data_IF_612102482134
#
_entry.id   IF_612102482134
#
_cell.length_a   1.000
_cell.length_b   1.000
_cell.length_c   1.000
_cell.angle_alpha   90.00
_cell.angle_beta   90.00
_cell.angle_gamma   90.00
#
_symmetry.space_group_name_H-M   'P 1'
#
loop_
_entity.id
_entity.type
_entity.pdbx_description
1 polymer ?
#
# COMPACT_ATOMS: atom_id res chain seq x y z
N UNK A 1 23.84 2.52 -15.60
CA UNK A 1 23.56 2.94 -13.89
C UNK A 1 22.94 1.89 -13.43
N UNK A 2 22.38 1.16 -12.45
CA UNK A 2 21.37 0.78 -11.84
C UNK A 2 20.55 1.88 -11.52
N UNK A 3 19.41 1.80 -11.60
CA UNK A 3 18.10 2.44 -11.36
C UNK A 3 17.59 2.12 -9.77
N UNK A 4 17.88 2.39 -8.73
CA UNK A 4 17.89 1.45 -7.39
C UNK A 4 16.08 1.81 -7.55
N UNK A 5 15.26 0.78 -7.78
CA UNK A 5 14.06 0.67 -7.39
C UNK A 5 13.44 1.71 -5.90
N UNK A 6 13.08 2.42 -6.24
CA UNK A 6 11.90 3.37 -4.99
C UNK A 6 10.88 2.02 -4.24
N UNK A 7 10.97 1.84 -3.42
CA UNK A 7 9.58 1.42 -2.40
C UNK A 7 8.69 2.34 -1.74
N UNK A 8 7.74 2.37 -2.03
CA UNK A 8 6.43 2.29 -1.76
C UNK A 8 5.56 1.73 -0.39
N UNK A 9 5.79 1.71 0.92
CA UNK A 9 5.04 0.94 1.89
C UNK A 9 3.84 1.73 2.36
N UNK A 10 2.68 0.43 1.95
CA UNK A 10 1.23 0.62 2.13
C UNK A 10 1.31 0.82 3.68
N UNK A 11 0.71 1.19 4.93
CA UNK A 11 0.33 0.11 6.10
C UNK A 11 -1.16 0.55 6.62
N UNK A 12 -1.55 -0.36 7.23
CA UNK A 12 -2.88 -0.52 7.62
C UNK A 12 -2.95 -1.16 8.76
N UNK A 13 -4.00 -1.15 9.76
CA UNK A 13 -3.58 -1.73 11.30
C UNK A 13 -3.28 -3.32 10.67
N UNK A 14 -4.10 -3.63 10.18
CA UNK A 14 -4.35 -5.50 10.48
C UNK A 14 -3.33 -5.85 9.03
N UNK A 15 -2.91 -5.25 8.35
CA UNK A 15 -1.91 -5.58 6.98
C UNK A 15 -2.77 -6.69 5.97
N UNK A 16 -4.13 -6.61 6.46
CA UNK A 16 -4.92 -7.89 5.60
C UNK A 16 -6.04 -7.12 4.02
N UNK A 17 -6.25 -6.14 3.96
CA UNK A 17 -7.01 -5.49 3.66
C UNK A 17 -6.59 -3.58 2.63
N UNK A 18 -6.69 -2.56 3.83
CA UNK A 18 -6.63 -1.51 2.58
C UNK A 18 -4.95 -1.39 1.86
N UNK A 19 -3.89 -1.74 2.98
CA UNK A 19 -2.44 -1.88 2.06
C UNK A 19 -1.85 -2.78 1.30
N UNK A 20 -3.19 -3.71 1.32
CA UNK A 20 -2.81 -5.13 0.40
C UNK A 20 -3.50 -4.83 -0.78
N UNK A 21 -4.90 -3.68 -0.92
CA UNK A 21 -5.56 -3.10 -1.82
C UNK A 21 -4.69 -1.77 -2.79
N UNK A 22 -4.01 -1.46 -2.10
CA UNK A 22 -3.29 0.12 -2.51
C UNK A 22 -1.85 -0.29 -2.86
N UNK A 23 -1.30 -1.99 -2.62
CA UNK A 23 -0.02 -2.54 -2.75
C UNK A 23 -0.09 -2.87 -4.31
N UNK A 24 -1.35 -3.62 -4.57
CA UNK A 24 -1.40 -4.20 -6.03
C UNK A 24 -2.05 -3.80 -6.78
N UNK A 25 -2.78 -2.70 -6.41
CA UNK A 25 -2.88 -1.28 -7.63
C UNK A 25 -1.60 -0.83 -8.08
N UNK A 26 -1.04 -0.28 -7.06
CA UNK A 26 -0.06 0.64 -7.15
C UNK A 26 1.19 -0.34 -8.25
N UNK A 27 1.21 -1.33 -7.84
CA UNK A 27 2.32 -2.42 -8.84
C UNK A 27 1.47 -1.92 -10.16
N UNK A 28 0.36 -2.69 -10.46
CA UNK A 28 -0.13 -2.86 -11.52
C UNK A 28 0.35 -1.45 -12.68
N UNK A 29 -0.08 -0.45 -11.81
CA UNK A 29 -0.24 0.99 -12.66
C UNK A 29 1.34 1.61 -13.03
N UNK A 30 2.06 1.16 -12.00
CA UNK A 30 3.19 1.52 -12.00
C UNK A 30 4.13 0.82 -13.32
N UNK A 31 3.86 -0.50 -13.15
CA UNK A 31 3.94 -1.64 -14.41
C UNK A 31 4.02 -1.21 -16.08
N UNK A 32 2.72 -0.35 -15.84
CA UNK A 32 2.19 -0.39 -17.30
C UNK A 32 2.36 1.31 -17.43
N UNK A 33 3.42 1.79 -16.49
CA UNK A 33 3.86 3.61 -16.60
C UNK A 33 5.50 3.35 -17.20
N UNK A 34 5.87 1.90 -16.93
CA UNK A 34 7.50 1.70 -16.71
C UNK A 34 8.26 2.40 -15.92
N UNK A 35 7.70 2.45 -14.95
CA UNK A 35 8.31 2.93 -13.63
C UNK A 35 9.16 2.12 -12.54
N UNK A 36 10.62 2.52 -12.75
CA UNK A 36 11.34 1.74 -11.49
C UNK A 36 10.80 1.83 -10.03
N UNK A 37 9.52 1.88 -9.25
CA UNK A 37 8.82 1.50 -8.13
C UNK A 37 8.03 0.50 -8.22
N UNK A 38 8.04 -0.09 -6.75
CA UNK A 38 7.57 -1.18 -6.31
C UNK A 38 6.74 -0.80 -4.93
N UNK A 39 5.45 -1.63 -4.63
CA UNK A 39 4.74 -1.38 -3.23
C UNK A 39 4.69 -2.45 -2.54
N UNK A 40 4.63 -2.58 -1.56
CA UNK A 40 4.46 -3.48 -0.19
C UNK A 40 3.65 -3.00 0.55
N UNK A 41 2.81 -4.10 1.31
CA UNK A 41 1.65 -4.25 1.80
C UNK A 41 2.23 -4.31 3.17
N UNK A 42 1.90 -3.68 4.44
CA UNK A 42 2.14 -3.83 6.11
C UNK A 42 1.36 -3.76 6.93
N UNK A 43 1.36 -4.28 8.27
CA UNK A 43 0.56 -4.10 9.74
C UNK A 43 1.47 -3.45 10.43
N UNK A 44 0.69 -3.06 11.45
CA UNK A 44 1.12 -2.56 12.71
C UNK A 44 0.94 -3.88 13.63
N UNK A 45 -0.55 -4.00 13.25
CA UNK A 45 -0.82 -5.58 14.24
C UNK A 45 -1.57 -6.64 13.11
N UNK A 46 -0.50 -7.18 12.39
CA UNK A 46 -0.65 -8.19 11.24
C UNK A 46 -1.71 -9.01 11.59
N UNK A 47 -2.60 -9.37 10.64
CA UNK A 47 -3.93 -10.48 11.28
C UNK A 47 -2.82 -11.88 10.64
N UNK A 48 -3.66 -13.20 10.60
CA UNK A 48 -2.84 -14.13 10.28
C UNK A 48 -3.13 -14.59 8.70
N UNK A 49 -3.86 -14.13 8.06
CA UNK A 49 -4.42 -14.18 6.71
C UNK A 49 -4.74 -12.93 5.90
N UNK A 50 -4.84 -12.55 4.52
CA UNK A 50 -5.87 -11.78 4.01
C UNK A 50 -7.12 -12.15 4.20
N UNK A 51 -7.78 -10.33 4.30
CA UNK A 51 -9.38 -10.50 4.21
C UNK A 51 -9.41 -11.61 2.90
N UNK A 52 -10.59 -12.10 2.97
CA UNK A 52 -10.55 -12.94 1.71
C UNK A 52 -11.92 -12.11 0.84
N UNK A 53 -12.37 -10.85 1.65
CA UNK A 53 -12.63 -9.76 0.32
C UNK A 53 -11.85 -8.87 -0.20
N UNK A 54 -10.83 -8.70 -0.28
CA UNK A 54 -9.17 -7.92 -0.11
C UNK A 54 -8.99 -8.84 -1.50
N UNK A 55 -9.14 -10.15 -1.34
CA UNK A 55 -8.72 -11.54 -2.40
C UNK A 55 -9.43 -11.80 -3.28
N UNK A 56 -10.74 -11.70 -3.45
CA UNK A 56 -11.89 -11.99 -4.38
C UNK A 56 -11.96 -10.72 -5.09
N UNK A 57 -11.76 -9.63 -4.22
CA UNK A 57 -12.29 -8.26 -5.02
C UNK A 57 -10.88 -8.16 -5.75
N UNK A 58 -9.59 -7.93 -5.64
CA UNK A 58 -8.50 -8.32 -6.32
C UNK A 58 -8.78 -8.94 -7.47
N UNK A 59 -8.97 -10.18 -7.31
CA UNK A 59 -8.97 -11.28 -8.09
C UNK A 59 -10.04 -11.09 -9.37
N UNK A 60 -11.09 -10.32 -9.01
CA UNK A 60 -12.06 -9.76 -9.91
C UNK A 60 -11.79 -8.95 -10.79
N UNK A 61 -10.84 -7.91 -10.33
CA UNK A 61 -10.21 -7.26 -11.19
C UNK A 61 -9.16 -7.40 -11.92
N UNK A 62 -8.57 -8.38 -11.89
CA UNK A 62 -7.58 -9.18 -12.81
C UNK A 62 -6.46 -8.67 -12.09
N UNK A 63 -6.55 -8.77 -10.70
CA UNK A 63 -5.02 -8.33 -9.69
C UNK A 63 -4.45 -9.42 -9.04
N UNK A 64 -3.38 -9.78 -8.47
CA UNK A 64 -3.51 -10.75 -7.13
C UNK A 64 -2.78 -9.53 -6.19
N UNK A 65 -2.93 -9.91 -4.88
CA UNK A 65 -2.18 -9.43 -3.66
C UNK A 65 -0.56 -9.62 -3.90
N UNK A 66 -0.02 -8.30 -3.70
CA UNK A 66 1.56 -8.25 -3.90
C UNK A 66 2.30 -9.86 -2.59
N UNK A 67 2.09 -10.16 -1.49
CA UNK A 67 1.90 -10.69 -1.15
C UNK A 67 0.80 -11.90 -0.17
N UNK A 68 1.65 -12.74 0.31
CA UNK A 68 0.31 -13.91 0.17
C UNK A 68 0.22 -13.82 1.84
N UNK A 69 0.63 -13.03 2.54
CA UNK A 69 0.15 -12.99 4.20
C UNK A 69 0.31 -11.76 4.44
N UNK A 70 -0.48 -11.30 5.68
CA UNK A 70 0.06 -9.74 6.22
C UNK A 70 1.50 -10.28 6.75
N UNK A 71 2.50 -8.92 6.86
CA UNK A 71 3.27 -8.92 7.47
C UNK A 71 3.30 -7.76 8.37
N UNK A 72 4.27 -7.52 9.74
CA UNK A 72 4.63 -6.31 10.34
C UNK A 72 5.12 -5.32 10.06
N UNK A 73 5.38 -4.18 9.97
CA UNK A 73 6.04 -3.04 9.27
C UNK A 73 7.44 -3.48 10.06
N UNK A 74 8.62 -3.39 9.59
CA UNK A 74 9.82 -3.75 10.14
C UNK A 74 10.42 -2.02 10.14
N UNK A 75 10.85 -1.49 11.54
CA UNK A 75 11.58 -0.28 11.67
C UNK A 75 12.69 -0.30 10.08
N UNK A 76 13.24 -1.40 9.38
CA UNK A 76 14.17 -1.30 8.44
C UNK A 76 13.51 -0.84 7.53
N UNK A 77 12.46 -1.75 7.15
CA UNK A 77 11.38 -1.38 5.98
C UNK A 77 11.12 0.46 5.74
N UNK A 78 10.54 0.86 6.81
CA UNK A 78 10.04 2.07 6.82
C UNK A 78 11.23 2.96 7.07
N UNK A 79 12.60 2.58 7.07
CA UNK A 79 14.06 3.72 7.31
C UNK A 79 13.99 3.48 5.77
N UNK A 80 14.20 2.61 5.07
CA UNK A 80 14.49 2.24 3.45
C UNK A 80 13.26 2.63 2.14
N UNK A 81 12.25 2.82 2.71
CA UNK A 81 10.90 3.38 1.86
C UNK A 81 11.31 4.83 1.66
N UNK A 82 11.23 4.88 0.05
CA UNK A 82 10.69 6.58 -0.47
C UNK A 82 9.83 6.70 -0.11
N UNK A 83 8.22 6.33 0.37
CA UNK A 83 7.09 7.07 1.39
C UNK A 83 6.44 5.36 1.87
N UNK A 84 5.70 6.35 3.17
CA UNK A 84 5.06 5.33 3.74
C UNK A 84 3.70 6.12 3.39
N UNK A 85 2.43 5.09 3.11
CA UNK A 85 1.25 5.74 2.88
C UNK A 85 0.98 4.99 4.24
N UNK A 86 -0.46 5.68 5.13
CA UNK A 86 -0.66 4.42 6.14
C UNK A 86 -2.47 5.21 5.88
N UNK A 87 -3.13 4.31 6.58
CA UNK A 87 -4.84 3.97 6.75
C UNK A 87 -5.10 4.07 8.55
N UNK A 88 -4.16 4.64 9.25
CA UNK A 88 -4.25 4.34 10.32
C UNK A 88 -3.01 4.89 11.33
N UNK A 89 -3.43 5.14 12.69
CA UNK A 89 -2.08 5.47 13.52
C UNK A 89 -1.24 4.61 13.46
N UNK A 90 0.25 5.19 13.09
CA UNK A 90 1.54 4.82 13.52
C UNK A 90 2.10 5.11 14.47
N UNK A 91 2.95 4.06 15.15
CA UNK A 91 3.62 4.27 16.43
C UNK A 91 4.91 5.68 16.61
N UNK A 92 4.78 6.02 17.28
CA UNK A 92 6.07 7.37 17.47
C UNK A 92 7.62 6.55 16.55
N UNK A 93 7.61 6.01 17.07
CA UNK A 93 9.18 4.79 16.63
C UNK A 93 9.25 5.19 14.75
N UNK A 94 7.98 4.79 13.73
CA UNK A 94 7.96 4.58 12.51
C UNK A 94 8.22 6.47 11.84
N UNK A 95 8.37 7.44 12.54
CA UNK A 95 7.64 9.08 12.33
C UNK A 95 9.26 9.30 11.93
N UNK A 96 10.07 8.83 12.05
CA UNK A 96 11.97 9.24 12.04
C UNK A 96 12.41 8.81 10.79
N UNK A 97 11.41 7.62 10.21
CA UNK A 97 11.78 6.32 9.23
C UNK A 97 11.77 7.23 7.37
N UNK A 98 10.90 7.81 7.30
CA UNK A 98 10.46 8.28 6.03
C UNK A 98 9.38 9.55 5.96
N UNK A 99 9.27 9.87 4.99
CA UNK A 99 7.73 10.70 4.87
C UNK A 99 6.62 9.80 4.70
N UNK A 100 5.98 9.89 6.31
CA UNK A 100 4.69 9.44 6.28
C UNK A 100 3.29 10.66 5.39
N UNK A 101 2.70 9.70 5.19
CA UNK A 101 1.10 10.54 4.44
C UNK A 101 -0.21 9.57 4.84
N UNK A 102 -1.00 10.32 5.38
CA UNK A 102 -2.15 9.59 6.00
C UNK A 102 -3.06 9.93 4.98
N UNK A 103 -4.07 8.30 4.61
CA UNK A 103 -5.30 8.70 3.77
C UNK A 103 -6.25 7.95 4.55
N UNK A 104 -7.09 8.88 5.19
CA UNK A 104 -8.39 9.24 6.16
C UNK A 104 -9.63 8.71 5.46
N UNK A 105 -9.69 9.20 4.11
CA UNK A 105 -10.85 8.73 2.80
C UNK A 105 -10.87 7.74 2.62
N UNK A 106 -10.11 6.54 2.85
CA UNK A 106 -10.61 5.48 2.47
C UNK A 106 -11.73 4.50 3.20
N UNK A 107 -13.19 4.28 2.89
CA UNK A 107 -13.77 3.15 3.72
C UNK A 107 -13.57 2.01 4.21
N UNK A 108 -14.41 1.31 4.86
CA UNK A 108 -13.91 -0.31 5.51
C UNK A 108 -13.86 -1.10 4.64
N UNK A 109 -13.33 -1.52 3.53
CA UNK A 109 -13.47 -2.68 2.86
C UNK A 109 -14.47 -3.87 3.26
N UNK A 110 -14.42 -3.96 4.40
CA UNK A 110 -15.44 -4.46 5.30
C UNK A 110 -16.59 -4.28 4.72
N UNK A 111 -17.25 -3.20 5.16
CA UNK A 111 -18.04 -2.65 4.42
C UNK A 111 -18.44 -3.13 2.51
N UNK A 112 -17.78 -2.09 2.11
CA UNK A 112 -17.36 -2.00 0.60
C UNK A 112 -16.41 -1.88 -0.52
N UNK A 113 -15.86 -3.07 -0.67
CA UNK A 113 -14.33 -3.15 -1.44
C UNK A 113 -14.61 -2.28 -2.37
N UNK A 114 -15.56 -2.04 -3.62
CA UNK A 114 -15.29 -1.02 -4.71
C UNK A 114 -15.28 0.33 -4.08
N UNK A 115 -15.37 0.55 -3.21
CA UNK A 115 -15.87 2.39 -2.71
C UNK A 115 -14.58 2.09 -2.29
N UNK A 116 -13.79 1.18 -1.24
CA UNK A 116 -13.01 1.47 -0.82
C UNK A 116 -11.52 1.42 -1.95
N UNK A 117 -11.50 0.48 -2.65
CA UNK A 117 -10.93 0.72 -4.16
C UNK A 117 -10.75 1.88 -4.76
N UNK A 118 -12.07 2.23 -5.02
CA UNK A 118 -11.94 3.84 -5.50
C UNK A 118 -11.25 5.02 -5.33
N UNK A 119 -11.93 4.78 -3.74
CA UNK A 119 -10.78 6.22 -3.17
C UNK A 119 -9.34 5.35 -2.99
N UNK A 120 -8.46 4.64 -2.92
CA UNK A 120 -7.45 4.07 -2.81
C UNK A 120 -6.96 5.05 -4.61
N UNK A 121 -7.55 3.99 -5.50
CA UNK A 121 -7.11 3.91 -6.67
C UNK A 121 -6.91 5.87 -7.00
N UNK A 122 -8.04 6.65 -6.62
CA UNK A 122 -8.04 7.96 -6.88
C UNK A 122 -6.94 8.79 -6.42
N UNK A 123 -6.27 8.41 -4.99
CA UNK A 123 -5.45 8.69 -4.64
C UNK A 123 -3.94 7.94 -5.23
N UNK A 124 -3.90 6.91 -5.43
CA UNK A 124 -2.57 6.41 -6.18
C UNK A 124 -2.30 7.28 -7.98
N UNK A 125 -3.53 7.71 -7.86
CA UNK A 125 -3.10 8.39 -8.96
C UNK A 125 -2.28 10.32 -9.06
N UNK A 126 -2.60 10.35 -7.80
CA UNK A 126 -2.15 11.67 -7.44
C UNK A 126 -0.49 11.08 -7.04
N UNK A 127 0.00 10.54 -6.14
CA UNK A 127 0.63 9.95 -5.61
C UNK A 127 1.69 9.49 -6.78
N UNK A 128 1.26 8.95 -7.77
CA UNK A 128 1.83 8.18 -9.02
C UNK A 128 2.61 9.83 -9.48
N UNK A 129 1.58 10.24 -10.22
CA UNK A 129 1.91 12.22 -10.47
C UNK A 129 2.74 12.55 -9.76
N UNK A 130 2.98 12.84 -8.44
CA UNK A 130 4.08 13.50 -7.38
C UNK A 130 5.62 12.66 -7.74
N UNK A 131 5.23 11.62 -7.24
CA UNK A 131 6.56 11.20 -7.73
C UNK A 131 7.30 10.69 -9.06
N UNK A 132 6.36 10.67 -9.81
CA UNK A 132 7.19 11.47 -11.47
C UNK A 132 7.35 12.56 -11.53
N UNK A 133 7.40 13.72 -10.94
CA UNK A 133 7.85 14.90 -10.89
C UNK A 133 9.05 15.48 -10.12
N UNK A 134 9.57 14.57 -9.54
CA UNK A 134 10.71 14.86 -9.16
C UNK A 134 11.79 13.88 -9.85
#
# INVERSE_FOLDING_TARGET
MMTEIGTIVFVCEHGAAKSVIAAAYFNSLAREKGLDLMAVARGTQPDEELSPKTVIGLQKDGLTPAETKPRKLAPEEAGSARRIISFCDLPEEYHQAAVIERWEDVPPVSENYQAARDAIVKNLHCLLAELTQT
#
